data_IF_829733193878
#
_entry.id   IF_829733193878
#
_cell.length_a   1.000
_cell.length_b   1.000
_cell.length_c   1.000
_cell.angle_alpha   90.00
_cell.angle_beta   90.00
_cell.angle_gamma   90.00
#
_symmetry.space_group_name_H-M   'P 1'
#
loop_
_entity.id
_entity.type
_entity.pdbx_description
1 polymer ?
#
# COMPACT_ATOMS: atom_id res chain seq x y z
N UNK A 1 -4.53 -0.30 -22.58
CA UNK A 1 -5.01 0.61 -22.25
C UNK A 1 -5.87 -0.45 -21.23
N UNK A 2 -5.83 0.34 -19.76
CA UNK A 2 -6.51 -0.52 -18.82
C UNK A 2 -8.16 -0.43 -18.93
N UNK A 3 -8.36 -1.79 -18.54
CA UNK A 3 -9.96 -1.68 -18.59
C UNK A 3 -10.78 -0.92 -17.34
N UNK A 4 -11.46 -0.47 -17.70
CA UNK A 4 -12.77 0.44 -16.71
C UNK A 4 -13.49 -0.15 -15.20
N UNK A 5 -13.83 -1.22 -15.73
CA UNK A 5 -14.62 -2.15 -14.64
C UNK A 5 -14.45 -3.59 -14.66
N UNK A 6 -14.22 -4.65 -14.12
CA UNK A 6 -14.74 -5.84 -13.78
C UNK A 6 -15.78 -6.24 -13.71
N UNK A 7 -17.33 -5.56 -12.81
CA UNK A 7 -18.34 -5.83 -12.64
C UNK A 7 -19.63 -4.76 -12.97
N UNK A 8 -19.89 -5.34 -14.26
CA UNK A 8 -20.67 -4.16 -15.04
C UNK A 8 -21.65 -3.93 -14.24
N UNK A 9 -22.41 -3.00 -14.46
CA UNK A 9 -23.39 -2.05 -13.86
C UNK A 9 -23.42 -1.53 -12.58
N UNK A 10 -22.34 -2.15 -11.54
CA UNK A 10 -22.00 -2.04 -10.40
C UNK A 10 -21.21 -1.04 -9.89
N UNK A 11 -21.47 -0.27 -8.74
CA UNK A 11 -20.31 0.90 -7.97
C UNK A 11 -19.27 0.03 -7.80
N UNK A 12 -17.91 -0.35 -8.42
CA UNK A 12 -16.86 -1.17 -8.02
C UNK A 12 -15.72 0.05 -7.59
N UNK A 13 -15.17 -0.79 -6.12
CA UNK A 13 -14.09 -0.20 -5.99
C UNK A 13 -12.76 -1.00 -6.13
N UNK A 14 -11.68 -0.32 -6.26
CA UNK A 14 -10.63 -0.67 -6.81
C UNK A 14 -9.38 -0.81 -5.69
N UNK A 15 -8.91 -1.78 -5.47
CA UNK A 15 -7.72 -1.94 -3.85
C UNK A 15 -6.41 -2.04 -4.11
N UNK A 16 -5.22 -1.69 -4.04
CA UNK A 16 -4.01 -2.46 -4.00
C UNK A 16 -3.66 -1.66 -2.75
N UNK A 17 -1.84 -2.19 -2.11
CA UNK A 17 -1.48 -2.13 -1.18
C UNK A 17 0.43 -1.67 -1.41
N UNK A 18 0.57 -0.90 -0.40
CA UNK A 18 2.03 -0.71 -0.53
C UNK A 18 2.98 -0.84 1.00
N UNK A 19 3.63 -1.37 0.48
CA UNK A 19 5.04 -1.85 2.50
C UNK A 19 5.00 -2.60 2.75
N UNK A 20 4.36 -4.29 1.68
CA UNK A 20 4.34 -5.49 2.15
C UNK A 20 5.93 -5.93 2.49
N UNK A 21 6.25 -5.90 1.92
CA UNK A 21 7.92 -6.29 1.67
C UNK A 21 8.79 -5.58 2.54
N UNK A 22 8.46 -4.49 3.27
CA UNK A 22 9.42 -3.69 3.81
C UNK A 22 9.89 -3.48 5.51
N UNK A 23 11.38 -3.65 5.95
CA UNK A 23 11.58 -3.63 6.92
C UNK A 23 10.61 -3.15 8.28
N UNK A 24 10.42 -1.55 7.54
CA UNK A 24 10.07 -0.65 8.71
C UNK A 24 8.70 0.23 8.05
N UNK A 25 7.74 0.89 8.98
CA UNK A 25 7.13 1.63 8.62
C UNK A 25 5.49 0.85 7.96
N UNK A 26 4.51 1.38 8.07
CA UNK A 26 3.30 0.69 8.16
C UNK A 26 3.14 0.06 6.80
N UNK A 27 2.14 -0.55 6.76
CA UNK A 27 1.27 -0.83 5.47
C UNK A 27 0.11 -0.07 5.08
N UNK A 28 0.62 0.85 3.65
CA UNK A 28 -0.50 1.40 3.40
C UNK A 28 -1.62 0.73 2.24
N UNK A 29 -3.05 0.71 2.16
CA UNK A 29 -4.10 -0.14 1.16
C UNK A 29 -4.87 1.35 0.83
N UNK A 30 -5.04 1.63 -0.50
CA UNK A 30 -6.34 2.66 -1.05
C UNK A 30 -7.49 1.60 -1.69
N UNK A 31 -8.09 2.42 -1.55
CA UNK A 31 -9.85 1.72 -2.53
C UNK A 31 -10.02 3.26 -2.86
N UNK A 32 -10.35 2.82 -3.92
CA UNK A 32 -10.79 4.27 -5.33
C UNK A 32 -12.26 3.52 -6.34
N UNK A 33 -13.14 4.45 -6.08
CA UNK A 33 -14.31 4.52 -6.73
C UNK A 33 -14.10 5.31 -8.02
N UNK A 34 -14.00 5.19 -9.30
CA UNK A 34 -13.97 5.82 -10.28
C UNK A 34 -15.13 6.14 -11.20
N UNK A 35 -15.62 7.27 -11.21
CA UNK A 35 -17.16 7.21 -12.15
C UNK A 35 -17.01 6.99 -13.62
N UNK A 36 -18.19 6.35 -14.02
CA UNK A 36 -18.55 5.23 -14.91
C UNK A 36 -18.09 6.09 -16.58
N UNK A 37 -17.57 5.31 -16.81
CA UNK A 37 -17.12 5.62 -18.56
C UNK A 37 -15.44 6.81 -17.83
N UNK A 38 -14.67 6.44 -17.16
CA UNK A 38 -13.40 7.13 -16.47
C UNK A 38 -12.46 6.71 -17.29
N UNK A 39 -11.42 7.04 -17.98
CA UNK A 39 -10.51 6.90 -19.32
C UNK A 39 -9.31 7.70 -19.08
N UNK A 40 -8.28 7.02 -18.73
CA UNK A 40 -6.87 8.02 -17.81
C UNK A 40 -5.82 6.67 -18.50
N UNK A 41 -5.43 7.30 -20.01
CA UNK A 41 -4.65 6.84 -20.56
C UNK A 41 -3.16 6.89 -19.55
N UNK A 42 -3.04 7.80 -18.70
CA UNK A 42 -1.54 7.36 -17.91
C UNK A 42 -1.53 6.83 -16.99
N UNK A 43 -2.62 6.06 -16.37
CA UNK A 43 -2.46 5.42 -15.37
C UNK A 43 -2.07 3.51 -15.95
N UNK A 44 -1.19 3.46 -14.96
CA UNK A 44 -0.34 2.45 -15.25
C UNK A 44 -0.50 1.53 -13.88
N UNK A 45 0.83 0.42 -13.71
CA UNK A 45 1.06 -0.19 -12.53
C UNK A 45 2.63 1.42 -11.94
N UNK A 46 2.41 1.68 -10.66
CA UNK A 46 2.77 2.68 -9.91
C UNK A 46 3.77 2.39 -9.49
N UNK A 47 5.05 1.19 -9.84
CA UNK A 47 6.52 0.65 -10.21
C UNK A 47 6.91 0.97 -11.56
N UNK A 48 6.08 1.20 -12.35
CA UNK A 48 6.86 1.38 -13.79
C UNK A 48 6.66 3.68 -13.74
N UNK A 49 6.28 3.88 -13.15
CA UNK A 49 6.02 5.55 -13.21
C UNK A 49 6.82 6.18 -12.12
N UNK A 50 7.44 6.78 -12.86
CA UNK A 50 8.12 8.07 -12.53
C UNK A 50 7.98 8.53 -10.75
N UNK A 51 8.28 8.94 -9.51
CA UNK A 51 7.72 9.75 -8.73
C UNK A 51 7.15 10.96 -8.88
N UNK A 52 7.50 12.02 -9.51
CA UNK A 52 6.90 12.98 -10.12
C UNK A 52 5.34 12.30 -11.15
N UNK A 53 5.55 11.45 -11.60
CA UNK A 53 4.46 10.97 -12.31
C UNK A 53 3.31 10.53 -11.69
N UNK A 54 3.73 9.60 -10.41
CA UNK A 54 2.86 9.09 -9.30
C UNK A 54 2.31 10.39 -8.58
N UNK A 55 2.94 11.17 -8.54
CA UNK A 55 2.30 13.03 -7.57
C UNK A 55 1.91 13.37 -8.69
N UNK A 56 1.56 13.62 -9.93
CA UNK A 56 0.79 14.30 -10.83
C UNK A 56 -0.41 13.56 -10.87
N UNK A 57 -0.65 12.20 -11.12
CA UNK A 57 -1.80 11.25 -11.41
C UNK A 57 -2.29 11.10 -9.63
N UNK A 58 -1.55 10.88 -8.46
CA UNK A 58 -2.37 11.11 -7.41
C UNK A 58 -3.37 12.31 -7.20
N UNK A 59 -3.13 13.62 -7.54
CA UNK A 59 -4.02 15.08 -7.30
C UNK A 59 -5.27 14.68 -8.87
N UNK A 60 -4.35 13.94 -9.98
CA UNK A 60 -6.10 13.91 -10.53
C UNK A 60 -6.91 12.93 -9.99
N UNK A 61 -6.39 11.41 -9.18
CA UNK A 61 -7.12 10.68 -8.83
C UNK A 61 -8.23 11.37 -7.76
N UNK A 62 -7.73 11.71 -6.77
CA UNK A 62 -8.08 12.48 -5.59
C UNK A 62 -9.21 13.37 -5.94
N UNK A 63 -8.99 14.53 -7.16
CA UNK A 63 -9.88 15.19 -7.91
C UNK A 63 -11.23 14.52 -8.51
N UNK A 64 -10.87 13.57 -9.44
CA UNK A 64 -12.03 12.37 -10.56
C UNK A 64 -12.33 11.65 -9.84
N UNK A 65 -11.87 10.69 -8.87
CA UNK A 65 -12.47 9.42 -8.00
C UNK A 65 -13.90 10.33 -7.23
N UNK A 66 -14.66 9.86 -7.95
CA UNK A 66 -16.43 9.15 -6.82
C UNK A 66 -15.69 9.22 -5.80
N UNK A 67 -15.02 8.58 -5.44
CA UNK A 67 -14.52 8.27 -3.77
C UNK A 67 -13.45 7.66 -3.49
N UNK A 68 -12.83 7.78 -2.37
CA UNK A 68 -11.10 7.18 -2.41
C UNK A 68 -10.85 7.32 -1.03
N UNK A 69 -10.21 6.01 -0.54
CA UNK A 69 -9.63 6.37 1.07
C UNK A 69 -8.30 5.23 0.93
N UNK A 70 -7.71 5.75 2.00
CA UNK A 70 -6.40 5.04 2.19
C UNK A 70 -6.83 4.61 4.06
N UNK A 71 -6.22 3.24 4.19
CA UNK A 71 -6.36 2.25 5.52
C UNK A 71 -4.92 2.07 5.34
N UNK A 72 -4.55 2.25 6.90
CA UNK A 72 -3.31 2.39 7.45
C UNK A 72 -3.15 1.27 8.36
N UNK A 73 -2.07 0.13 8.36
CA UNK A 73 -1.76 -0.92 9.60
C UNK A 73 -0.43 -0.56 9.88
N UNK A 74 -0.41 -0.62 11.75
CA UNK A 74 1.42 0.11 11.83
C UNK A 74 2.21 -1.07 11.93
N UNK A 75 3.19 -1.19 12.27
CA UNK A 75 4.46 -2.16 12.85
C UNK A 75 3.90 -3.35 13.50
N UNK A 76 3.45 -2.65 14.88
CA UNK A 76 2.68 -3.57 15.66
C UNK A 76 1.61 -4.52 15.59
N UNK A 77 0.87 -3.94 14.75
CA UNK A 77 -0.17 -4.70 14.38
C UNK A 77 0.13 -5.82 13.14
N UNK A 78 1.13 -5.21 12.51
CA UNK A 78 2.00 -6.27 11.45
C UNK A 78 2.14 -7.49 12.28
N UNK A 79 2.97 -6.84 13.41
CA UNK A 79 3.70 -8.09 14.01
C UNK A 79 2.85 -9.22 14.94
N UNK A 80 1.89 -8.43 15.61
CA UNK A 80 0.32 -8.95 15.43
C UNK A 80 -0.09 -10.41 14.71
N UNK A 81 -0.61 -9.51 13.96
CA UNK A 81 -1.46 -10.42 12.62
C UNK A 81 -1.03 -10.80 11.78
N UNK A 82 0.28 -10.69 11.52
CA UNK A 82 0.82 -11.10 9.98
C UNK A 82 0.79 -10.09 8.85
N UNK A 83 1.61 -10.46 8.06
CA UNK A 83 1.34 -8.88 6.74
C UNK A 83 0.17 -9.61 5.90
N UNK A 84 -0.24 -10.48 5.56
CA UNK A 84 -1.01 -10.68 4.91
C UNK A 84 -2.43 -10.10 5.21
N UNK A 85 -2.85 -11.10 6.13
CA UNK A 85 -3.92 -10.21 7.27
C UNK A 85 -3.53 -8.43 7.75
N UNK A 86 -2.49 -8.10 7.69
CA UNK A 86 -2.09 -6.33 7.77
C UNK A 86 -2.81 -6.06 6.40
N UNK A 87 -2.60 -6.39 5.11
CA UNK A 87 -2.53 -5.76 3.99
C UNK A 87 -4.48 -5.73 4.12
N UNK A 88 -4.77 -6.98 4.09
CA UNK A 88 -6.09 -7.22 4.42
C UNK A 88 -7.29 -6.04 4.88
N UNK A 89 -6.53 -6.25 6.35
CA UNK A 89 -7.23 -4.73 7.25
C UNK A 89 -7.11 -3.63 6.99
N UNK A 90 -6.12 -3.40 6.39
CA UNK A 90 -5.14 -2.12 5.83
C UNK A 90 -6.52 -1.87 4.48
N UNK A 91 -6.73 -2.89 3.30
CA UNK A 91 -8.08 -2.32 2.57
C UNK A 91 -9.19 -2.23 3.09
N UNK A 92 -9.51 -3.05 4.27
CA UNK A 92 -11.26 -2.74 4.93
C UNK A 92 -11.38 -1.85 5.67
N UNK A 93 -10.15 -1.00 5.83
CA UNK A 93 -10.00 0.14 6.75
C UNK A 93 -10.26 1.25 5.90
N UNK A 94 -9.37 1.23 4.57
CA UNK A 94 -10.03 1.75 3.57
C UNK A 94 -11.18 2.21 2.26
N UNK A 95 -11.92 0.66 2.61
CA UNK A 95 -13.40 1.03 2.26
C UNK A 95 -14.20 0.85 3.29
N UNK A 96 -13.68 1.45 4.41
CA UNK A 96 -14.81 1.81 5.57
C UNK A 96 -15.11 3.12 5.85
N UNK A 97 -13.79 3.68 5.12
CA UNK A 97 -13.84 5.24 5.11
C UNK A 97 -14.07 6.07 3.81
N UNK A 98 -14.85 5.05 2.61
CA UNK A 98 -15.33 5.66 1.26
C UNK A 98 -16.31 6.18 1.84
N UNK A 99 -16.79 7.53 1.20
CA UNK A 99 -17.96 8.52 0.98
C UNK A 99 -18.91 7.66 0.14
N UNK A 100 -18.56 7.28 -0.94
CA UNK A 100 -19.77 6.19 -1.46
C UNK A 100 -19.92 4.82 -0.99
N UNK A 101 -20.53 4.02 -0.66
CA UNK A 101 -20.47 2.89 -0.65
C UNK A 101 -20.26 1.94 -2.12
N UNK A 102 -19.37 1.17 -1.95
CA UNK A 102 -18.89 -0.02 -3.37
C UNK A 102 -20.21 -0.81 -2.72
N UNK A 103 -20.80 -1.57 -4.40
CA UNK A 103 -21.48 -2.54 -4.51
C UNK A 103 -20.50 -3.87 -5.20
N UNK A 104 -19.38 -3.38 -5.37
CA UNK A 104 -18.73 -4.48 -5.32
C UNK A 104 -16.44 -4.56 -5.28
N UNK A 105 -15.88 -5.68 -5.16
CA UNK A 105 -14.68 -4.99 -5.00
C UNK A 105 -13.65 -5.63 -6.02
N UNK A 106 -12.85 -4.83 -6.41
CA UNK A 106 -11.51 -5.58 -7.04
C UNK A 106 -10.15 -5.67 -6.45
N UNK A 107 -9.22 -6.29 -6.53
CA UNK A 107 -8.18 -6.42 -5.47
C UNK A 107 -7.42 -6.65 -5.76
N UNK A 108 -5.96 -6.43 -6.02
CA UNK A 108 -4.60 -6.60 -6.78
C UNK A 108 -4.65 -7.68 -5.91
N UNK A 109 -4.00 -8.94 -6.71
CA UNK A 109 -3.40 -10.10 -6.34
C UNK A 109 -4.26 -10.84 -6.36
N UNK A 110 -4.01 -12.23 -5.69
CA UNK A 110 -4.54 -13.67 -5.66
C UNK A 110 -5.54 -14.00 -4.39
N UNK A 111 -5.64 -13.21 -3.21
CA UNK A 111 -6.02 -13.41 -2.15
C UNK A 111 -6.56 -12.35 -1.78
N UNK A 112 -7.90 -12.43 -0.69
CA UNK A 112 -8.63 -11.52 -0.03
C UNK A 112 -9.47 -11.75 0.64
N UNK A 113 -10.09 -10.98 1.79
CA UNK A 113 -10.84 -11.49 3.27
C UNK A 113 -12.11 -10.72 2.52
N UNK A 114 -13.57 -11.85 2.41
CA UNK A 114 -14.48 -10.78 1.92
C UNK A 114 -14.76 -9.96 3.16
N UNK A 115 -15.19 -8.66 2.39
CA UNK A 115 -15.62 -7.46 3.02
C UNK A 115 -17.46 -7.14 2.64
N UNK A 116 -17.47 -7.38 4.17
CA UNK A 116 -19.27 -6.86 4.02
C UNK A 116 -20.16 -8.19 3.31
N UNK A 117 -19.70 -9.01 3.15
CA UNK A 117 -20.53 -9.90 1.74
C UNK A 117 -20.82 -9.29 0.66
N UNK A 118 -20.05 -8.13 0.04
CA UNK A 118 -20.17 -8.09 -1.35
C UNK A 118 -19.36 -8.69 -2.26
N UNK A 119 -19.89 -9.00 -3.36
CA UNK A 119 -18.79 -9.64 -4.70
C UNK A 119 -17.85 -8.87 -4.34
N UNK A 120 -16.84 -9.85 -5.03
CA UNK A 120 -15.34 -9.34 -5.04
C UNK A 120 -14.59 -10.03 -6.25
N UNK A 121 -13.31 -9.77 -6.61
CA UNK A 121 -12.44 -10.67 -7.47
C UNK A 121 -11.62 -9.96 -7.28
N UNK A 122 -10.47 -11.01 -7.15
CA UNK A 122 -8.96 -11.17 -6.84
C UNK A 122 -8.43 -11.24 -8.11
N UNK A 123 -7.37 -9.92 -8.51
CA UNK A 123 -6.92 -10.12 -10.09
C UNK A 123 -5.56 -9.61 -9.54
N UNK A 124 -4.53 -10.81 -10.10
CA UNK A 124 -3.15 -11.08 -10.24
C UNK A 124 -2.59 -10.12 -11.06
N UNK A 125 -1.71 -8.72 -10.99
CA UNK A 125 -1.04 -7.56 -11.31
C UNK A 125 -2.23 -6.74 -11.83
N UNK A 126 -3.12 -6.67 -11.31
CA UNK A 126 -4.96 -6.10 -11.43
C UNK A 126 -4.47 -4.28 -11.31
N UNK A 127 -3.19 -3.82 -11.05
CA UNK A 127 -2.41 -2.57 -11.44
C UNK A 127 -2.41 -2.29 -12.66
N UNK A 128 -1.99 -3.43 -13.67
CA UNK A 128 -1.91 -3.05 -15.25
C UNK A 128 -2.57 -3.69 -15.98
N UNK A 129 -4.70 -3.44 -15.59
CA UNK A 129 -5.16 -4.48 -16.04
C UNK A 129 -6.69 -3.44 -15.85
N UNK A 130 -7.35 -3.26 -14.43
CA UNK A 130 -7.54 -2.33 -14.18
C UNK A 130 -7.87 -0.55 -13.65
N UNK A 131 -8.47 0.10 -13.87
CA UNK A 131 -7.79 1.55 -13.71
C UNK A 131 -8.50 1.75 -12.52
N UNK A 132 -9.20 1.39 -11.85
CA UNK A 132 -9.62 1.55 -10.22
C UNK A 132 -8.45 0.89 -9.59
N UNK A 133 -8.33 -0.55 -9.46
CA UNK A 133 -6.33 -0.72 -8.61
C UNK A 133 -5.62 0.29 -9.24
N UNK A 134 -4.85 0.38 -10.33
CA UNK A 134 -4.22 1.36 -10.69
C UNK A 134 -4.20 2.52 -10.07
N UNK A 135 -5.27 3.18 -9.80
CA UNK A 135 -5.25 3.97 -9.09
C UNK A 135 -5.14 4.17 -7.50
N UNK A 136 -5.59 2.70 -7.02
CA UNK A 136 -5.55 2.56 -5.75
C UNK A 136 -3.63 2.46 -5.70
N UNK A 137 -3.07 1.78 -6.40
CA UNK A 137 -2.10 1.18 -6.44
C UNK A 137 -1.29 2.69 -6.25
N UNK A 138 -1.62 3.65 -7.03
CA UNK A 138 -0.88 4.92 -7.16
C UNK A 138 -1.15 5.50 -5.66
N UNK A 139 -1.84 5.78 -5.32
CA UNK A 139 -2.76 6.36 -3.57
C UNK A 139 -1.90 5.85 -3.04
N UNK A 140 -1.78 4.48 -2.09
CA UNK A 140 -1.25 3.70 -1.53
C UNK A 140 0.45 3.96 -1.22
N UNK A 141 1.19 4.02 -2.93
CA UNK A 141 2.28 4.35 -3.01
C UNK A 141 2.68 4.81 -2.66
N UNK A 142 1.99 6.42 -2.90
CA UNK A 142 2.06 7.95 -2.66
C UNK A 142 2.22 8.40 -1.26
N UNK A 143 1.28 7.92 -0.79
CA UNK A 143 0.98 8.26 0.60
C UNK A 143 2.19 7.51 1.42
N UNK A 144 2.43 6.26 1.26
CA UNK A 144 3.04 5.77 1.95
C UNK A 144 4.36 6.31 1.92
N UNK A 145 4.73 6.51 0.68
CA UNK A 145 6.36 7.23 0.28
C UNK A 145 6.94 8.86 1.38
N UNK A 146 5.34 9.34 1.02
CA UNK A 146 5.32 10.46 2.10
C UNK A 146 5.62 10.23 3.37
N UNK A 147 4.56 9.18 3.98
CA UNK A 147 5.24 8.73 5.44
C UNK A 147 6.30 8.27 5.99
N UNK A 148 7.00 7.55 4.62
CA UNK A 148 8.70 7.56 4.79
C UNK A 148 9.26 8.67 4.80
N UNK A 149 9.21 9.24 3.73
CA UNK A 149 9.64 10.98 3.91
C UNK A 149 10.25 12.07 5.25
N UNK A 150 8.52 11.72 5.90
CA UNK A 150 8.77 12.50 7.26
C UNK A 150 9.56 11.50 8.47
N UNK A 151 9.41 10.34 8.22
CA UNK A 151 10.04 9.72 9.28
C UNK A 151 11.78 9.71 8.74
N UNK A 152 11.94 9.60 7.62
CA UNK A 152 13.54 9.88 7.19
C UNK A 152 14.06 11.12 8.20
N UNK A 153 13.40 12.00 8.01
CA UNK A 153 13.71 13.47 8.86
C UNK A 153 14.61 13.01 10.12
N UNK A 154 13.78 12.21 11.14
CA UNK A 154 14.18 11.96 12.43
C UNK A 154 14.79 10.74 12.27
N UNK A 155 14.98 9.55 11.40
CA UNK A 155 15.81 8.53 11.12
C UNK A 155 16.50 8.45 9.97
N UNK A 156 17.21 9.67 9.87
CA UNK A 156 18.51 9.52 8.46
C UNK A 156 19.56 8.60 8.23
N UNK A 157 19.75 8.03 9.37
CA UNK A 157 20.62 6.75 9.35
C UNK A 157 20.28 5.12 8.91
N UNK A 158 18.69 5.34 8.82
CA UNK A 158 17.93 3.85 8.02
C UNK A 158 18.31 4.09 6.51
N UNK A 159 18.33 5.39 5.98
CA UNK A 159 18.50 5.82 4.29
C UNK A 159 16.84 5.63 3.66
N UNK A 160 15.81 5.73 4.85
CA UNK A 160 14.47 5.76 4.37
C UNK A 160 13.76 6.55 3.36
N UNK A 161 14.92 8.01 3.76
CA UNK A 161 14.37 8.36 2.41
C UNK A 161 14.67 8.13 0.64
N UNK A 162 15.66 7.34 0.83
CA UNK A 162 16.12 6.23 -0.21
C UNK A 162 15.13 5.17 -0.75
N UNK A 163 15.47 4.28 0.19
CA UNK A 163 14.95 3.05 0.19
C UNK A 163 13.24 2.49 0.66
N UNK A 164 12.74 3.89 1.71
CA UNK A 164 11.18 3.57 1.85
C UNK A 164 11.15 2.61 2.99
N UNK A 165 11.86 2.20 3.51
CA UNK A 165 11.98 0.88 4.44
C UNK A 165 12.09 -0.31 4.06
N UNK A 166 12.32 -0.49 2.49
CA UNK A 166 12.85 -1.82 1.93
C UNK A 166 14.17 -2.49 2.45
N UNK A 167 14.21 -3.56 2.11
CA UNK A 167 15.57 -4.10 3.19
C UNK A 167 16.49 -4.47 1.98
N UNK A 168 17.30 -3.08 1.72
CA UNK A 168 18.47 -2.78 1.40
C UNK A 168 19.62 -2.85 1.91
N UNK A 169 21.04 -2.92 1.35
CA UNK A 169 22.04 -3.46 2.43
C UNK A 169 22.10 -2.02 3.22
N UNK A 170 22.06 -0.40 2.60
CA UNK A 170 22.39 0.26 3.83
C UNK A 170 20.98 0.32 4.34
N UNK A 171 20.12 0.04 4.40
CA UNK A 171 18.71 0.31 5.90
C UNK A 171 19.30 -0.99 6.95
N UNK A 172 19.89 -2.24 6.50
CA UNK A 172 20.16 -3.38 7.04
C UNK A 172 21.76 -3.23 7.73
N UNK A 173 22.77 -2.09 7.18
CA UNK A 173 23.48 -1.27 8.02
C UNK A 173 23.39 -0.30 8.38
N UNK A 174 22.32 0.39 8.85
CA UNK A 174 21.51 1.39 9.75
C UNK A 174 21.17 0.67 10.53
N UNK A 175 20.57 -0.30 11.02
CA UNK A 175 20.02 -1.45 12.00
C UNK A 175 21.24 -2.14 12.47
N UNK A 176 22.07 -2.64 12.00
CA UNK A 176 23.85 -2.96 12.66
C UNK A 176 24.29 -2.06 13.80
N UNK A 177 24.29 -0.56 13.17
CA UNK A 177 24.99 0.55 13.74
C UNK A 177 24.22 1.15 15.03
N UNK A 178 22.99 1.43 14.73
CA UNK A 178 21.88 2.32 15.50
C UNK A 178 20.87 1.13 16.17
N UNK A 179 21.03 -0.55 15.61
CA UNK A 179 19.38 -1.06 16.66
C UNK A 179 18.44 -0.46 15.62
N UNK A 180 17.26 -0.94 16.38
CA UNK A 180 15.95 -0.90 15.63
C UNK A 180 14.86 0.55 16.07
N UNK A 181 14.42 1.08 15.69
CA UNK A 181 12.86 2.01 16.08
C UNK A 181 12.18 1.18 16.20
N UNK A 182 11.30 2.00 16.45
CA UNK A 182 10.13 1.81 17.16
C UNK A 182 8.76 1.47 15.51
N UNK A 183 9.54 1.68 14.83
CA UNK A 183 8.90 1.72 12.93
C UNK A 183 8.79 0.47 12.57
N UNK A 184 10.56 -0.46 13.36
CA UNK A 184 10.53 -1.52 12.49
C UNK A 184 9.41 -3.19 12.47
N UNK A 185 9.56 -3.62 11.85
CA UNK A 185 8.48 -4.97 12.23
C UNK A 185 9.32 -6.03 12.67
N UNK A 186 9.26 -6.36 13.99
CA UNK A 186 9.91 -6.79 15.08
C UNK A 186 10.04 -8.66 14.10
N UNK A 187 8.97 -8.88 14.00
CA UNK A 187 8.83 -10.57 13.33
C UNK A 187 9.12 -10.49 11.85
N UNK A 188 9.65 -9.54 10.94
CA UNK A 188 10.54 -9.74 10.35
C UNK A 188 12.35 -9.94 10.26
N UNK A 189 12.96 -11.01 9.27
CA UNK A 189 14.15 -11.08 9.12
C UNK A 189 15.19 -9.65 8.94
N UNK A 190 15.37 -8.57 10.21
CA UNK A 190 16.07 -7.63 9.54
C UNK A 190 17.09 -7.00 9.67
N UNK A 191 18.10 -8.47 9.70
CA UNK A 191 19.36 -8.41 9.47
C UNK A 191 19.76 -8.95 8.18
N UNK A 192 18.74 -10.17 7.40
CA UNK A 192 18.91 -11.01 6.61
C UNK A 192 20.05 -12.15 6.84
N UNK A 193 20.07 -12.00 8.19
CA UNK A 193 21.25 -13.30 8.68
C UNK A 193 20.79 -15.08 9.23
N UNK A 194 19.85 -15.11 8.82
CA UNK A 194 18.71 -16.26 9.53
C UNK A 194 18.61 -16.09 11.63
N UNK A 195 19.70 -15.43 12.24
CA UNK A 195 19.45 -15.48 13.40
C UNK A 195 19.50 -14.51 14.03
N UNK A 196 18.19 -13.72 14.59
CA UNK A 196 18.20 -12.27 15.24
C UNK A 196 18.28 -12.76 16.62
N UNK A 197 19.28 -12.60 17.03
CA UNK A 197 19.35 -12.38 18.52
C UNK A 197 18.88 -10.82 19.19
N UNK A 198 18.36 -10.59 19.42
CA UNK A 198 18.10 -8.80 20.28
C UNK A 198 17.92 -9.01 21.53
N UNK A 199 18.91 -8.64 22.12
CA UNK A 199 19.29 -8.84 23.50
C UNK A 199 19.03 -7.14 23.77
N UNK A 200 17.28 -6.96 24.37
CA UNK A 200 16.79 -6.05 25.17
C UNK A 200 17.74 -5.65 26.00
N UNK A 201 18.33 -5.12 25.94
CA UNK A 201 19.08 -4.45 27.41
C UNK A 201 17.77 -3.33 27.95
N UNK A 202 17.23 -4.22 29.14
CA UNK A 202 15.91 -3.21 29.48
C UNK A 202 16.56 -1.95 30.42
#
# INVERSE_FOLDING_TARGET
MLEGHYFDGLVEAGCDEAGRGCLAGSVYAAAVILPPGYDNPDLNDSKKLTAARRNALRRQIERDALAWAVGIVTPEEIDSINILRASFLAMHRALDQLAVRPQAVIVDGNRFVPYQNLPYATIVKGDGKYQAIAAASILAKTYRDDYMDALAEEYAFYDWKSNKGYPTKAHREGIRQHGISPYHRKSYNLLGDGQLFFDFKE
#
